data_IF_612655250459
#
_entry.id   IF_612655250459
#
_cell.length_a   1.000
_cell.length_b   1.000
_cell.length_c   1.000
_cell.angle_alpha   90.00
_cell.angle_beta   90.00
_cell.angle_gamma   90.00
#
_symmetry.space_group_name_H-M   'P 1'
#
loop_
_entity.id
_entity.type
_entity.pdbx_description
1 polymer ?
2 water ?
#
# COMPACT_ATOMS: atom_id res chain seq x y z
N UNK A 1 13.13 11.54 -26.92
CA UNK A 1 13.84 11.23 -25.69
C UNK A 1 12.90 10.85 -24.55
N UNK A 2 13.20 9.75 -23.87
CA UNK A 2 12.38 9.26 -22.77
C UNK A 2 12.50 10.14 -21.52
N UNK A 3 13.70 10.63 -21.26
CA UNK A 3 13.98 11.46 -20.10
C UNK A 3 15.17 12.40 -20.37
N UNK A 4 15.42 13.34 -19.45
CA UNK A 4 16.44 14.36 -19.66
C UNK A 4 17.80 14.02 -19.03
N UNK A 5 18.85 14.48 -19.74
CA UNK A 5 20.28 14.44 -19.36
C UNK A 5 20.71 13.67 -18.09
N UNK A 6 21.35 14.36 -17.14
CA UNK A 6 22.20 13.78 -16.09
C UNK A 6 23.63 13.58 -16.61
N UNK A 9 27.26 11.07 -15.15
CA UNK A 9 27.55 9.83 -15.87
C UNK A 9 27.43 8.61 -14.96
N UNK A 10 27.91 8.75 -13.73
CA UNK A 10 27.79 7.69 -12.73
C UNK A 10 26.35 7.29 -12.47
N UNK A 11 25.42 8.25 -12.63
CA UNK A 11 23.99 8.01 -12.43
C UNK A 11 23.21 7.74 -13.73
N UNK A 12 23.93 7.58 -14.83
CA UNK A 12 23.28 7.39 -16.14
C UNK A 12 22.59 6.03 -16.24
N UNK A 13 23.27 4.99 -15.79
CA UNK A 13 22.71 3.64 -15.84
C UNK A 13 21.58 3.51 -14.83
N UNK A 14 21.73 4.14 -13.67
CA UNK A 14 20.69 4.14 -12.63
C UNK A 14 19.38 4.77 -13.14
N UNK A 15 19.51 5.87 -13.86
CA UNK A 15 18.37 6.53 -14.46
C UNK A 15 17.66 5.63 -15.47
N UNK A 16 18.42 5.01 -16.36
CA UNK A 16 17.83 4.10 -17.35
C UNK A 16 17.10 2.94 -16.65
N UNK A 17 17.74 2.41 -15.61
CA UNK A 17 17.19 1.29 -14.83
C UNK A 17 15.90 1.71 -14.11
N UNK A 18 15.90 2.89 -13.53
CA UNK A 18 14.70 3.44 -12.90
C UNK A 18 13.50 3.44 -13.85
N UNK A 19 13.72 3.87 -15.09
CA UNK A 19 12.64 3.98 -16.07
C UNK A 19 12.27 2.64 -16.72
N UNK A 20 13.28 1.86 -17.10
CA UNK A 20 13.08 0.72 -17.98
C UNK A 20 13.40 -0.65 -17.36
N UNK A 21 13.83 -0.66 -16.10
CA UNK A 21 14.14 -1.91 -15.42
C UNK A 21 12.92 -2.70 -15.02
N UNK A 22 13.14 -3.96 -14.66
CA UNK A 22 12.13 -4.73 -13.94
C UNK A 22 11.97 -4.11 -12.55
N UNK A 23 10.96 -4.54 -11.80
CA UNK A 23 10.67 -3.93 -10.50
C UNK A 23 11.86 -3.97 -9.56
N UNK A 24 12.55 -5.11 -9.49
CA UNK A 24 13.72 -5.24 -8.61
C UNK A 24 14.76 -4.18 -8.97
N UNK A 25 15.02 -4.01 -10.25
CA UNK A 25 16.02 -3.05 -10.70
C UNK A 25 15.62 -1.61 -10.42
N UNK A 26 14.35 -1.29 -10.63
CA UNK A 26 13.84 0.06 -10.40
C UNK A 26 13.97 0.45 -8.93
N UNK A 27 13.59 -0.47 -8.06
CA UNK A 27 13.62 -0.22 -6.62
C UNK A 27 15.06 -0.04 -6.10
N UNK A 28 15.97 -0.86 -6.62
CA UNK A 28 17.38 -0.72 -6.28
C UNK A 28 17.93 0.61 -6.78
N UNK A 29 17.58 0.95 -8.02
CA UNK A 29 18.02 2.22 -8.62
C UNK A 29 17.54 3.45 -7.84
N UNK A 30 16.26 3.52 -7.50
CA UNK A 30 15.75 4.68 -6.79
C UNK A 30 16.36 4.79 -5.39
N UNK A 31 16.61 3.64 -4.75
CA UNK A 31 17.26 3.62 -3.44
C UNK A 31 18.64 4.25 -3.54
N UNK A 32 19.41 3.85 -4.55
CA UNK A 32 20.76 4.39 -4.74
C UNK A 32 20.71 5.87 -5.09
N UNK A 33 19.77 6.26 -5.94
CA UNK A 33 19.61 7.65 -6.35
C UNK A 33 19.31 8.57 -5.16
N UNK A 34 18.58 8.07 -4.18
CA UNK A 34 18.27 8.85 -2.97
C UNK A 34 19.52 9.12 -2.11
N UNK A 35 20.62 8.40 -2.39
CA UNK A 35 21.92 8.68 -1.72
C UNK A 35 22.86 9.55 -2.57
N UNK A 36 22.40 9.95 -3.76
CA UNK A 36 23.24 10.69 -4.71
C UNK A 36 22.96 12.20 -4.74
N UNK A 37 22.47 12.73 -3.62
CA UNK A 37 22.30 14.17 -3.46
C UNK A 37 21.30 14.83 -4.39
N UNK A 38 21.48 16.13 -4.61
CA UNK A 38 20.54 16.94 -5.36
C UNK A 38 20.19 16.34 -6.71
N UNK A 39 21.20 15.87 -7.44
CA UNK A 39 20.98 15.29 -8.77
C UNK A 39 20.18 13.98 -8.71
N UNK A 40 20.49 13.13 -7.74
CA UNK A 40 19.75 11.88 -7.54
C UNK A 40 18.27 12.14 -7.28
N UNK A 41 17.97 13.06 -6.37
CA UNK A 41 16.57 13.42 -6.10
C UNK A 41 15.91 14.07 -7.31
N UNK A 42 16.62 14.92 -8.04
CA UNK A 42 16.05 15.52 -9.24
C UNK A 42 15.60 14.46 -10.24
N UNK A 43 16.42 13.42 -10.42
CA UNK A 43 16.07 12.29 -11.28
C UNK A 43 14.79 11.60 -10.81
N UNK A 44 14.62 11.46 -9.50
CA UNK A 44 13.38 10.83 -8.97
C UNK A 44 12.14 11.70 -9.22
N UNK A 45 12.28 13.02 -9.09
CA UNK A 45 11.20 13.94 -9.45
C UNK A 45 10.78 13.79 -10.90
N UNK A 46 11.75 13.79 -11.79
CA UNK A 46 11.47 13.61 -13.21
C UNK A 46 10.80 12.28 -13.47
N UNK A 47 11.25 11.24 -12.76
CA UNK A 47 10.64 9.92 -12.92
C UNK A 47 9.15 9.94 -12.54
N UNK A 48 8.79 10.59 -11.44
CA UNK A 48 7.35 10.74 -11.09
C UNK A 48 6.54 11.43 -12.17
N UNK A 49 7.11 12.48 -12.75
CA UNK A 49 6.44 13.17 -13.85
C UNK A 49 6.29 12.27 -15.06
N UNK A 50 7.41 11.69 -15.50
CA UNK A 50 7.48 10.94 -16.74
C UNK A 50 6.74 9.60 -16.72
N UNK A 51 6.85 8.88 -15.60
CA UNK A 51 6.32 7.52 -15.52
C UNK A 51 4.80 7.45 -15.44
N UNK A 52 4.14 8.58 -15.22
CA UNK A 52 2.68 8.63 -15.21
C UNK A 52 2.08 8.18 -16.54
N UNK A 53 2.86 8.28 -17.62
CA UNK A 53 2.42 7.91 -18.96
C UNK A 53 2.52 6.39 -19.23
N UNK A 54 3.17 5.64 -18.34
CA UNK A 54 3.36 4.21 -18.56
C UNK A 54 2.03 3.45 -18.54
N UNK A 55 1.87 2.54 -19.50
CA UNK A 55 0.67 1.70 -19.60
C UNK A 55 1.05 0.37 -20.24
N UNK A 56 0.50 -0.76 -19.79
CA UNK A 56 -0.51 -0.85 -18.72
C UNK A 56 0.04 -0.49 -17.34
N UNK A 57 -0.84 -0.34 -16.35
CA UNK A 57 -0.43 0.13 -15.03
C UNK A 57 0.66 -0.75 -14.40
N UNK A 58 1.83 -0.17 -14.14
CA UNK A 58 2.86 -0.85 -13.36
C UNK A 58 2.48 -1.05 -11.90
N UNK A 59 3.29 -1.80 -11.18
CA UNK A 59 3.06 -2.04 -9.75
C UNK A 59 3.06 -0.70 -9.01
N UNK A 60 2.03 -0.46 -8.20
CA UNK A 60 1.88 0.86 -7.59
C UNK A 60 2.97 1.27 -6.59
N UNK A 61 3.76 0.30 -6.10
CA UNK A 61 4.85 0.64 -5.19
C UNK A 61 6.11 1.17 -5.87
N UNK A 62 6.15 1.16 -7.20
CA UNK A 62 7.28 1.78 -7.88
C UNK A 62 7.16 3.31 -7.72
N UNK A 63 6.05 3.88 -8.17
CA UNK A 63 5.79 5.30 -7.89
C UNK A 63 5.62 5.57 -6.40
N UNK A 64 4.98 4.64 -5.68
CA UNK A 64 4.84 4.78 -4.23
C UNK A 64 6.16 4.97 -3.51
N UNK A 65 7.11 4.09 -3.78
CA UNK A 65 8.40 4.15 -3.07
C UNK A 65 9.21 5.35 -3.56
N UNK A 66 9.11 5.68 -4.84
CA UNK A 66 9.80 6.85 -5.39
C UNK A 66 9.31 8.11 -4.66
N UNK A 67 7.99 8.20 -4.50
CA UNK A 67 7.38 9.31 -3.76
C UNK A 67 7.85 9.34 -2.30
N UNK A 68 7.89 8.17 -1.66
CA UNK A 68 8.38 8.09 -0.28
C UNK A 68 9.82 8.62 -0.16
N UNK A 69 10.69 8.22 -1.08
CA UNK A 69 12.08 8.68 -1.05
C UNK A 69 12.15 10.19 -1.18
N UNK A 70 11.38 10.74 -2.10
CA UNK A 70 11.30 12.19 -2.25
C UNK A 70 10.71 12.84 -0.99
N UNK A 71 9.63 12.25 -0.48
CA UNK A 71 8.99 12.74 0.75
C UNK A 71 9.97 12.85 1.90
N UNK A 72 10.92 11.91 1.96
CA UNK A 72 11.92 11.87 3.03
C UNK A 72 13.19 12.69 2.74
N UNK A 73 13.24 13.35 1.58
CA UNK A 73 14.40 14.15 1.17
C UNK A 73 14.53 15.43 1.99
N UNK A 74 15.77 15.83 2.29
CA UNK A 74 16.02 17.09 3.01
C UNK A 74 15.92 18.36 2.13
N UNK A 75 15.85 18.17 0.81
CA UNK A 75 15.90 19.27 -0.15
C UNK A 75 14.60 20.09 -0.18
N UNK A 76 14.73 21.40 0.05
CA UNK A 76 13.61 22.34 -0.06
C UNK A 76 12.91 22.30 -1.42
N UNK A 77 13.68 22.17 -2.50
CA UNK A 77 13.11 22.13 -3.84
C UNK A 77 12.24 20.88 -4.05
N UNK A 78 12.66 19.77 -3.47
CA UNK A 78 11.88 18.53 -3.54
C UNK A 78 10.56 18.69 -2.79
N UNK A 79 10.61 19.25 -1.59
CA UNK A 79 9.38 19.43 -0.83
C UNK A 79 8.42 20.41 -1.52
N UNK A 80 8.96 21.44 -2.17
CA UNK A 80 8.15 22.37 -2.95
C UNK A 80 7.47 21.63 -4.12
N UNK A 81 8.25 20.80 -4.81
CA UNK A 81 7.74 20.02 -5.94
C UNK A 81 6.57 19.15 -5.48
N UNK A 82 6.75 18.48 -4.34
CA UNK A 82 5.71 17.59 -3.83
C UNK A 82 4.47 18.36 -3.37
N UNK A 83 4.68 19.52 -2.74
CA UNK A 83 3.54 20.32 -2.31
C UNK A 83 2.75 20.86 -3.52
N UNK A 84 3.49 21.21 -4.58
CA UNK A 84 2.86 21.77 -5.79
C UNK A 84 2.10 20.74 -6.62
N UNK A 85 2.66 19.53 -6.72
CA UNK A 85 2.14 18.51 -7.65
C UNK A 85 1.52 17.29 -6.99
N UNK A 86 1.95 16.97 -5.76
CA UNK A 86 1.41 15.80 -5.04
C UNK A 86 1.00 16.11 -3.61
N UNK A 87 0.16 17.13 -3.42
CA UNK A 87 -0.26 17.54 -2.08
C UNK A 87 -1.02 16.47 -1.31
N UNK A 88 -1.72 15.58 -2.02
CA UNK A 88 -2.40 14.45 -1.40
C UNK A 88 -1.78 13.12 -1.82
N UNK A 89 -0.48 13.11 -2.08
CA UNK A 89 0.24 11.88 -2.41
C UNK A 89 0.16 11.50 -3.89
N UNK A 90 0.55 10.26 -4.20
CA UNK A 90 0.66 9.82 -5.59
C UNK A 90 -0.36 8.76 -6.00
N UNK A 91 -1.12 8.23 -5.03
CA UNK A 91 -2.13 7.21 -5.33
C UNK A 91 -3.50 7.86 -5.41
N UNK A 92 -4.21 7.72 -6.53
CA UNK A 92 -5.54 8.30 -6.64
C UNK A 92 -6.47 7.87 -5.51
N UNK A 93 -7.13 8.83 -4.90
CA UNK A 93 -8.04 8.55 -3.78
C UNK A 93 -9.48 8.61 -4.29
N UNK A 94 -10.07 7.43 -4.43
CA UNK A 94 -11.40 7.31 -5.05
C UNK A 94 -12.38 6.72 -4.06
N UNK A 95 -13.59 7.29 -4.05
CA UNK A 95 -14.64 6.79 -3.16
C UNK A 95 -16.00 6.94 -3.83
N UNK A 96 -16.91 6.02 -3.51
CA UNK A 96 -18.32 6.11 -3.92
C UNK A 96 -19.20 6.70 -2.83
N UNK A 97 -18.62 7.01 -1.68
CA UNK A 97 -19.41 7.44 -0.52
C UNK A 97 -18.80 8.67 0.18
N UNK A 98 -18.03 9.45 -0.57
CA UNK A 98 -17.45 10.69 -0.08
C UNK A 98 -16.45 10.53 1.05
N UNK A 99 -15.84 9.34 1.15
CA UNK A 99 -14.91 9.02 2.21
C UNK A 99 -13.55 9.67 1.93
N UNK A 100 -12.95 10.23 2.97
CA UNK A 100 -11.67 10.93 2.89
C UNK A 100 -10.52 9.96 3.25
N UNK A 101 -9.60 9.74 2.31
CA UNK A 101 -8.45 8.85 2.53
C UNK A 101 -7.13 9.62 2.65
N UNK A 102 -7.19 10.95 2.73
CA UNK A 102 -5.98 11.78 2.75
C UNK A 102 -5.09 11.45 3.95
N UNK A 103 -5.70 11.32 5.13
CA UNK A 103 -4.92 11.05 6.34
C UNK A 103 -4.33 9.64 6.28
N UNK A 104 -5.10 8.71 5.77
CA UNK A 104 -4.62 7.35 5.61
C UNK A 104 -3.36 7.34 4.73
N UNK A 105 -3.42 8.05 3.60
CA UNK A 105 -2.29 8.13 2.67
C UNK A 105 -1.04 8.71 3.35
N UNK A 106 -1.26 9.71 4.20
CA UNK A 106 -0.16 10.34 4.94
C UNK A 106 0.51 9.37 5.92
N UNK A 107 -0.29 8.59 6.64
CA UNK A 107 0.25 7.59 7.56
C UNK A 107 1.11 6.57 6.81
N UNK A 108 0.62 6.15 5.65
CA UNK A 108 1.32 5.17 4.85
C UNK A 108 2.70 5.63 4.40
N UNK A 109 2.81 6.82 3.84
CA UNK A 109 4.12 7.24 3.31
C UNK A 109 5.13 7.32 4.47
N UNK A 110 4.66 7.72 5.65
CA UNK A 110 5.48 7.78 6.85
C UNK A 110 5.77 6.42 7.53
N UNK A 111 5.24 5.34 6.96
CA UNK A 111 5.45 3.98 7.48
C UNK A 111 4.83 3.78 8.88
N UNK A 112 3.73 4.50 9.15
CA UNK A 112 3.01 4.38 10.40
C UNK A 112 1.95 3.29 10.21
N UNK A 113 2.42 2.05 10.12
CA UNK A 113 1.55 0.94 9.71
C UNK A 113 0.51 0.58 10.76
N UNK A 114 0.87 0.62 12.04
CA UNK A 114 -0.13 0.35 13.10
C UNK A 114 -1.29 1.34 13.01
N UNK A 115 -0.97 2.63 12.87
CA UNK A 115 -2.00 3.67 12.75
C UNK A 115 -2.80 3.49 11.48
N UNK A 116 -2.12 3.15 10.39
CA UNK A 116 -2.78 2.94 9.10
C UNK A 116 -3.76 1.77 9.17
N UNK A 117 -3.36 0.72 9.88
CA UNK A 117 -4.23 -0.44 10.09
C UNK A 117 -5.45 -0.09 10.93
N UNK A 118 -5.25 0.70 12.00
CA UNK A 118 -6.38 1.21 12.80
C UNK A 118 -7.36 1.98 11.92
N UNK A 119 -6.82 2.88 11.12
CA UNK A 119 -7.64 3.74 10.27
C UNK A 119 -8.32 2.94 9.14
N UNK A 120 -7.64 1.92 8.62
CA UNK A 120 -8.26 1.05 7.61
C UNK A 120 -9.57 0.45 8.13
N UNK A 121 -9.49 -0.17 9.32
CA UNK A 121 -10.67 -0.75 9.95
C UNK A 121 -11.75 0.32 10.17
N UNK A 122 -11.35 1.47 10.69
CA UNK A 122 -12.31 2.56 10.93
C UNK A 122 -12.99 2.99 9.64
N UNK A 123 -12.23 3.01 8.54
CA UNK A 123 -12.78 3.41 7.26
C UNK A 123 -13.76 2.40 6.69
N UNK A 124 -13.49 1.11 6.89
CA UNK A 124 -14.44 0.07 6.46
C UNK A 124 -15.76 0.22 7.21
N UNK A 125 -15.67 0.54 8.50
CA UNK A 125 -16.87 0.75 9.31
C UNK A 125 -17.61 2.00 8.87
N UNK A 126 -16.87 3.08 8.57
CA UNK A 126 -17.45 4.28 8.00
C UNK A 126 -18.26 3.98 6.74
N UNK A 127 -17.69 3.18 5.84
CA UNK A 127 -18.35 2.83 4.59
C UNK A 127 -19.65 2.05 4.81
N UNK A 128 -19.67 1.24 5.86
CA UNK A 128 -20.84 0.39 6.13
C UNK A 128 -22.00 1.13 6.80
N UNK A 129 -21.72 2.35 7.28
CA UNK A 129 -22.77 3.22 7.80
C UNK A 129 -22.69 3.44 9.30
N UNK A 130 -23.57 4.31 9.82
CA UNK A 130 -23.53 4.72 11.22
C UNK A 130 -23.49 3.56 12.24
N UNK A 131 -24.28 2.53 12.00
CA UNK A 131 -24.39 1.42 12.94
C UNK A 131 -23.06 0.66 13.05
N UNK A 132 -22.41 0.42 11.91
CA UNK A 132 -21.09 -0.21 11.91
C UNK A 132 -20.05 0.72 12.52
N UNK A 133 -20.15 2.01 12.20
CA UNK A 133 -19.20 3.00 12.68
C UNK A 133 -19.23 3.06 14.20
N UNK A 134 -20.43 3.03 14.77
CA UNK A 134 -20.59 2.99 16.23
C UNK A 134 -20.10 1.65 16.80
N UNK A 135 -20.45 0.57 16.13
CA UNK A 135 -20.06 -0.80 16.53
C UNK A 135 -18.54 -1.03 16.53
N UNK A 136 -17.86 -0.41 15.58
CA UNK A 136 -16.40 -0.54 15.37
C UNK A 136 -15.92 -1.87 14.76
N UNK A 137 -16.86 -2.72 14.33
CA UNK A 137 -16.53 -3.90 13.56
C UNK A 137 -17.66 -4.24 12.57
N UNK A 138 -17.38 -5.14 11.64
CA UNK A 138 -18.26 -5.41 10.50
C UNK A 138 -18.91 -6.78 10.57
N UNK A 139 -20.14 -6.87 10.09
CA UNK A 139 -20.72 -8.16 9.72
C UNK A 139 -20.22 -8.50 8.33
N UNK A 140 -20.10 -9.79 8.03
CA UNK A 140 -19.61 -10.19 6.70
C UNK A 140 -20.55 -9.73 5.57
N UNK A 141 -21.84 -9.65 5.86
CA UNK A 141 -22.81 -9.16 4.87
C UNK A 141 -22.53 -7.71 4.49
N UNK A 142 -22.07 -6.92 5.46
CA UNK A 142 -21.70 -5.53 5.19
C UNK A 142 -20.46 -5.47 4.30
N UNK A 143 -19.52 -6.39 4.53
CA UNK A 143 -18.29 -6.43 3.72
C UNK A 143 -18.62 -6.71 2.25
N UNK A 144 -19.52 -7.66 2.04
CA UNK A 144 -19.91 -8.05 0.69
C UNK A 144 -20.41 -6.84 -0.10
N UNK A 145 -20.92 -5.84 0.61
CA UNK A 145 -21.53 -4.65 0.01
C UNK A 145 -20.66 -3.38 -0.02
N UNK A 146 -19.40 -3.48 0.38
CA UNK A 146 -18.50 -2.32 0.29
C UNK A 146 -18.25 -1.89 -1.17
N UNK A 147 -18.17 -0.59 -1.46
CA UNK A 147 -17.93 -0.16 -2.85
C UNK A 147 -16.55 -0.54 -3.40
N UNK A 148 -16.52 -0.96 -4.66
CA UNK A 148 -15.27 -1.33 -5.31
C UNK A 148 -14.21 -0.22 -5.29
N UNK A 149 -14.56 1.02 -5.66
CA UNK A 149 -13.58 2.11 -5.68
C UNK A 149 -12.89 2.32 -4.32
N UNK A 150 -13.66 2.28 -3.25
CA UNK A 150 -13.14 2.47 -1.90
C UNK A 150 -12.18 1.36 -1.53
N UNK A 151 -12.58 0.13 -1.76
CA UNK A 151 -11.73 -1.00 -1.43
C UNK A 151 -10.45 -0.98 -2.27
N UNK A 152 -10.57 -0.58 -3.54
CA UNK A 152 -9.38 -0.50 -4.42
C UNK A 152 -8.43 0.60 -3.93
N UNK A 153 -8.99 1.72 -3.49
CA UNK A 153 -8.17 2.81 -2.96
C UNK A 153 -7.39 2.32 -1.75
N UNK A 154 -8.09 1.70 -0.81
CA UNK A 154 -7.46 1.19 0.39
C UNK A 154 -6.36 0.17 0.04
N UNK A 155 -6.67 -0.74 -0.88
CA UNK A 155 -5.73 -1.80 -1.22
C UNK A 155 -4.53 -1.24 -1.98
N UNK A 156 -4.78 -0.30 -2.90
CA UNK A 156 -3.71 0.34 -3.66
C UNK A 156 -2.76 1.08 -2.72
N UNK A 157 -3.30 1.72 -1.70
CA UNK A 157 -2.46 2.40 -0.72
C UNK A 157 -1.59 1.39 0.03
N UNK A 158 -2.19 0.31 0.51
CA UNK A 158 -1.43 -0.73 1.20
C UNK A 158 -0.32 -1.27 0.30
N UNK A 159 -0.64 -1.56 -0.95
CA UNK A 159 0.38 -2.09 -1.87
C UNK A 159 1.50 -1.09 -2.12
N UNK A 160 1.10 0.14 -2.43
CA UNK A 160 2.03 1.20 -2.87
C UNK A 160 3.09 1.52 -1.82
N UNK A 161 2.73 1.38 -0.55
CA UNK A 161 3.59 1.82 0.53
C UNK A 161 4.20 0.67 1.35
N UNK A 162 4.03 -0.54 0.84
CA UNK A 162 4.56 -1.74 1.47
C UNK A 162 5.48 -2.53 0.54
N UNK A 163 5.98 -1.89 -0.52
CA UNK A 163 6.74 -2.59 -1.54
C UNK A 163 5.97 -3.83 -2.04
N UNK A 164 4.64 -3.72 -2.09
CA UNK A 164 3.79 -4.79 -2.59
C UNK A 164 3.58 -5.97 -1.63
N UNK A 165 4.03 -5.85 -0.38
CA UNK A 165 3.96 -6.94 0.59
C UNK A 165 2.61 -7.05 1.29
N UNK A 166 1.89 -5.94 1.40
CA UNK A 166 0.68 -5.84 2.21
C UNK A 166 -0.53 -5.48 1.35
N UNK A 167 -1.71 -5.87 1.83
CA UNK A 167 -2.98 -5.53 1.17
C UNK A 167 -3.89 -6.73 1.08
N UNK A 168 -5.18 -6.46 0.95
CA UNK A 168 -6.17 -7.54 0.80
C UNK A 168 -5.90 -8.36 -0.45
N UNK A 169 -5.48 -7.70 -1.53
CA UNK A 169 -5.21 -8.42 -2.77
C UNK A 169 -4.04 -9.39 -2.62
N UNK A 170 -3.05 -9.03 -1.78
CA UNK A 170 -1.95 -9.93 -1.45
C UNK A 170 -2.46 -11.14 -0.65
N UNK A 171 -3.26 -10.88 0.38
CA UNK A 171 -3.84 -11.95 1.19
C UNK A 171 -4.67 -12.90 0.30
N UNK A 172 -5.43 -12.31 -0.62
CA UNK A 172 -6.21 -13.13 -1.56
C UNK A 172 -5.32 -14.09 -2.35
N UNK A 173 -4.27 -13.57 -2.96
CA UNK A 173 -3.39 -14.40 -3.77
C UNK A 173 -2.69 -15.46 -2.92
N UNK A 174 -2.26 -15.10 -1.73
CA UNK A 174 -1.64 -16.08 -0.82
C UNK A 174 -2.64 -17.16 -0.42
N UNK A 175 -3.87 -16.76 -0.13
CA UNK A 175 -4.93 -17.69 0.24
C UNK A 175 -5.21 -18.67 -0.90
N UNK A 176 -5.37 -18.14 -2.10
CA UNK A 176 -5.61 -18.97 -3.28
C UNK A 176 -4.43 -19.90 -3.56
N UNK A 177 -3.20 -19.44 -3.30
CA UNK A 177 -2.00 -20.27 -3.46
C UNK A 177 -1.75 -21.24 -2.31
N UNK A 178 -2.52 -21.12 -1.23
CA UNK A 178 -2.49 -22.02 -0.06
C UNK A 178 -3.63 -23.04 -0.14
N UNK A 179 -4.15 -23.29 -1.33
CA UNK A 179 -5.31 -24.19 -1.50
C UNK A 179 -6.59 -23.72 -0.83
N UNK A 180 -6.72 -22.41 -0.63
CA UNK A 180 -7.85 -21.82 0.10
C UNK A 180 -8.00 -22.39 1.51
N UNK A 181 -6.90 -22.86 2.08
CA UNK A 181 -6.90 -23.40 3.41
C UNK A 181 -6.51 -22.34 4.43
N UNK A 182 -7.45 -22.00 5.31
CA UNK A 182 -7.25 -20.90 6.26
C UNK A 182 -6.12 -21.19 7.24
N UNK A 183 -6.03 -22.43 7.71
CA UNK A 183 -4.97 -22.77 8.66
C UNK A 183 -3.60 -22.49 8.05
N UNK A 184 -3.40 -22.90 6.81
CA UNK A 184 -2.17 -22.64 6.07
C UNK A 184 -1.93 -21.14 5.89
N UNK A 185 -2.99 -20.39 5.63
CA UNK A 185 -2.86 -18.94 5.46
C UNK A 185 -2.33 -18.28 6.73
N UNK A 186 -2.90 -18.62 7.88
CA UNK A 186 -2.51 -17.97 9.15
C UNK A 186 -1.01 -18.16 9.38
N UNK A 187 -0.51 -19.36 9.13
CA UNK A 187 0.92 -19.62 9.26
C UNK A 187 1.71 -18.78 8.26
N UNK A 188 1.26 -18.78 7.01
CA UNK A 188 1.93 -18.06 5.92
C UNK A 188 2.10 -16.57 6.23
N UNK A 189 1.05 -15.93 6.70
CA UNK A 189 1.07 -14.46 6.91
C UNK A 189 1.42 -14.04 8.34
N UNK A 190 1.77 -15.01 9.20
CA UNK A 190 2.27 -14.71 10.53
C UNK A 190 1.21 -14.33 11.56
N UNK A 191 0.05 -14.97 11.47
CA UNK A 191 -1.06 -14.67 12.40
C UNK A 191 -1.22 -15.75 13.45
N UNK A 192 -0.18 -16.52 13.70
CA UNK A 192 -0.21 -17.50 14.79
C UNK A 192 0.95 -17.25 15.74
N UNK A 193 0.65 -17.36 17.03
CA UNK A 193 1.66 -17.39 18.08
C UNK A 193 1.57 -18.75 18.74
N UNK A 194 2.20 -19.74 18.13
CA UNK A 194 2.14 -21.12 18.63
C UNK A 194 0.74 -21.65 18.42
N UNK A 195 0.01 -21.89 19.52
CA UNK A 195 -1.34 -22.44 19.49
C UNK A 195 -2.44 -21.39 19.68
N UNK A 196 -2.09 -20.11 19.61
CA UNK A 196 -3.07 -19.05 19.82
C UNK A 196 -2.89 -17.92 18.82
N UNK A 197 -3.87 -17.02 18.77
CA UNK A 197 -3.74 -15.81 17.95
C UNK A 197 -2.75 -14.88 18.62
N UNK A 198 -2.08 -14.03 17.85
CA UNK A 198 -1.21 -13.01 18.44
C UNK A 198 -2.04 -11.97 19.16
N UNK A 199 -1.49 -11.41 20.23
CA UNK A 199 -2.15 -10.35 21.00
C UNK A 199 -2.06 -9.04 20.22
N UNK A 200 -3.19 -8.36 20.04
CA UNK A 200 -3.22 -7.09 19.34
C UNK A 200 -3.01 -5.95 20.34
N UNK A 201 -2.19 -4.93 20.02
CA UNK A 201 -1.37 -4.84 18.80
C UNK A 201 0.07 -5.35 18.95
N UNK A 202 0.51 -5.59 20.19
CA UNK A 202 1.93 -5.78 20.46
C UNK A 202 2.61 -6.97 19.79
N UNK A 203 1.87 -8.02 19.47
CA UNK A 203 2.51 -9.21 18.89
C UNK A 203 2.49 -9.29 17.36
N UNK A 204 1.96 -8.25 16.72
CA UNK A 204 2.06 -8.11 15.27
C UNK A 204 3.30 -7.30 14.90
N UNK A 205 3.69 -7.40 13.64
CA UNK A 205 4.92 -6.81 13.14
C UNK A 205 4.55 -5.61 12.27
N UNK A 206 4.88 -4.40 12.75
CA UNK A 206 4.41 -3.16 12.12
C UNK A 206 5.46 -2.51 11.23
N UNK A 207 6.15 -3.32 10.45
CA UNK A 207 7.11 -2.83 9.46
C UNK A 207 7.29 -3.85 8.36
N UNK A 208 8.16 -3.52 7.40
CA UNK A 208 8.24 -4.32 6.17
C UNK A 208 9.05 -5.60 6.33
N UNK A 209 9.59 -5.84 7.54
CA UNK A 209 10.14 -7.16 7.89
C UNK A 209 9.03 -8.20 8.07
N UNK A 210 7.79 -7.75 8.22
CA UNK A 210 6.66 -8.67 8.39
C UNK A 210 6.50 -9.55 7.16
N UNK A 211 5.92 -10.75 7.32
CA UNK A 211 5.68 -11.62 6.16
C UNK A 211 4.74 -10.95 5.16
N UNK A 212 4.87 -11.32 3.88
CA UNK A 212 3.91 -10.84 2.88
C UNK A 212 2.51 -11.24 3.34
N UNK A 213 1.55 -10.32 3.20
CA UNK A 213 0.16 -10.55 3.63
C UNK A 213 -0.13 -10.33 5.10
N UNK A 214 0.87 -9.93 5.88
CA UNK A 214 0.69 -9.78 7.33
C UNK A 214 -0.34 -8.71 7.67
N UNK A 215 -0.38 -7.63 6.88
CA UNK A 215 -1.30 -6.51 7.07
C UNK A 215 -2.08 -6.26 5.77
N UNK A 216 -3.28 -5.67 5.84
CA UNK A 216 -3.93 -5.23 7.07
C UNK A 216 -4.55 -6.37 7.87
N UNK A 217 -4.83 -6.12 9.15
CA UNK A 217 -5.41 -7.14 10.02
C UNK A 217 -6.92 -7.19 9.86
N UNK A 218 -7.45 -8.41 9.93
CA UNK A 218 -8.88 -8.63 10.09
C UNK A 218 -9.04 -9.57 11.29
N UNK A 219 -9.83 -9.17 12.27
CA UNK A 219 -9.89 -9.88 13.56
C UNK A 219 -10.49 -11.28 13.43
N UNK A 220 -9.70 -12.30 13.75
CA UNK A 220 -10.13 -13.70 13.62
C UNK A 220 -10.80 -14.26 14.87
N UNK A 221 -10.84 -13.48 15.95
CA UNK A 221 -11.55 -13.91 17.15
C UNK A 221 -13.05 -14.09 16.88
N UNK A 222 -13.57 -13.44 15.85
CA UNK A 222 -14.99 -13.58 15.47
C UNK A 222 -15.25 -14.54 14.29
N UNK A 223 -14.25 -15.34 13.94
CA UNK A 223 -14.40 -16.31 12.85
C UNK A 223 -13.97 -15.68 11.53
N UNK A 224 -13.94 -16.50 10.49
CA UNK A 224 -13.30 -16.13 9.23
C UNK A 224 -14.23 -15.46 8.21
N UNK A 225 -15.51 -15.31 8.53
CA UNK A 225 -16.49 -14.90 7.52
C UNK A 225 -16.22 -13.52 6.94
N UNK A 226 -15.80 -12.56 7.79
CA UNK A 226 -15.47 -11.22 7.30
C UNK A 226 -14.27 -11.25 6.35
N UNK A 227 -13.19 -11.90 6.74
CA UNK A 227 -12.01 -12.02 5.86
C UNK A 227 -12.39 -12.76 4.58
N UNK A 228 -13.19 -13.82 4.70
CA UNK A 228 -13.63 -14.56 3.53
C UNK A 228 -14.38 -13.65 2.54
N UNK A 229 -15.25 -12.81 3.06
CA UNK A 229 -15.99 -11.84 2.25
C UNK A 229 -15.04 -10.81 1.60
N UNK A 230 -14.05 -10.36 2.36
CA UNK A 230 -13.06 -9.43 1.83
C UNK A 230 -12.30 -10.03 0.66
N UNK A 231 -11.80 -11.25 0.84
CA UNK A 231 -10.94 -11.86 -0.17
C UNK A 231 -11.70 -12.29 -1.42
N UNK A 232 -13.01 -12.47 -1.29
CA UNK A 232 -13.88 -12.87 -2.41
C UNK A 232 -14.66 -11.68 -3.02
N UNK A 233 -14.41 -10.47 -2.51
CA UNK A 233 -15.07 -9.25 -2.98
C UNK A 233 -14.82 -9.02 -4.48
N UNK A 234 -15.81 -8.50 -5.22
CA UNK A 234 -15.62 -8.24 -6.65
C UNK A 234 -14.53 -7.22 -7.01
N UNK A 235 -14.04 -6.46 -6.04
CA UNK A 235 -12.97 -5.50 -6.28
C UNK A 235 -11.74 -6.14 -6.92
N UNK A 236 -11.45 -7.38 -6.55
CA UNK A 236 -10.18 -8.01 -6.95
C UNK A 236 -10.22 -8.68 -8.32
N UNK A 237 -11.40 -8.74 -8.94
CA UNK A 237 -11.55 -9.24 -10.31
C UNK A 237 -12.25 -8.24 -11.24
N UNK A 238 -12.41 -7.00 -10.78
CA UNK A 238 -13.09 -5.97 -11.55
C UNK A 238 -12.20 -5.51 -12.69
#
# INVERSE_FOLDING_TARGET
PEFMVTTEPALADLQEQLYNGNEKSQLAAMSTLSTAGTEGYHLLQEFLKDSATFSPPPAPWIRGQAYRLLFHSPEASVQAFLQQHYPQGVIPLRSDRGVDYQELAKLFVAEKFEAADRLTTQKLCELAGPLAQKRRWLYFTEVEQLPIPDLQTIDQLWLAFSLGRFGYSVQRQLWLGCGQNWDRLWEKIGWRQGKRWPRYPNEFIWDLSAPRGHLPLTNQLRGVQVLNALLNHPAWTA
#
